data_IF_788208784439
#
_entry.id   IF_788208784439
#
_cell.length_a   1.000
_cell.length_b   1.000
_cell.length_c   1.000
_cell.angle_alpha   90.00
_cell.angle_beta   90.00
_cell.angle_gamma   90.00
#
_symmetry.space_group_name_H-M   'P 1'
#
loop_
_entity.id
_entity.type
_entity.pdbx_description
1 polymer ?
#
# COMPACT_ATOMS: atom_id res chain seq x y z
N UNK A 1 2.00 10.52 45.98
CA UNK A 1 2.21 9.72 45.30
C UNK A 1 2.72 9.82 44.57
N UNK A 2 3.86 9.09 43.22
CA UNK A 2 4.55 9.31 42.66
C UNK A 2 4.55 9.69 41.24
N UNK A 3 4.91 10.06 40.42
CA UNK A 3 4.00 11.16 39.24
C UNK A 3 4.46 9.32 38.38
N UNK A 4 3.41 9.25 37.58
CA UNK A 4 3.26 7.76 36.68
C UNK A 4 4.51 8.20 35.98
N UNK A 5 5.03 9.31 35.34
CA UNK A 5 6.06 9.13 34.28
C UNK A 5 7.57 8.93 35.48
N UNK A 6 7.52 9.18 36.71
CA UNK A 6 8.39 9.50 37.19
C UNK A 6 8.82 7.90 37.76
N UNK A 7 7.60 6.95 37.98
CA UNK A 7 7.44 5.18 37.76
C UNK A 7 8.57 4.88 36.92
N UNK A 8 7.88 5.22 35.39
CA UNK A 8 8.27 5.18 34.12
C UNK A 8 10.21 4.97 33.99
N UNK A 9 10.29 6.15 34.29
CA UNK A 9 12.15 6.94 34.50
C UNK A 9 12.94 5.67 35.34
N UNK A 10 12.16 5.47 36.58
CA UNK A 10 12.87 5.36 37.72
C UNK A 10 13.41 3.19 36.92
N UNK A 11 11.77 2.93 36.19
CA UNK A 11 12.05 1.69 35.68
C UNK A 11 12.67 1.56 34.48
N UNK A 12 13.34 2.42 33.64
CA UNK A 12 13.60 2.78 32.10
C UNK A 12 15.09 2.73 32.84
N UNK A 13 15.52 3.42 34.15
CA UNK A 13 17.48 3.66 34.47
C UNK A 13 17.77 2.17 35.20
N UNK A 14 16.59 1.14 35.33
CA UNK A 14 17.40 -0.22 36.05
C UNK A 14 17.51 -0.96 34.20
N UNK A 15 17.17 -0.76 33.39
CA UNK A 15 17.69 -1.36 32.04
C UNK A 15 18.77 -0.77 31.66
N UNK A 16 20.08 -1.27 31.66
CA UNK A 16 21.03 -0.58 30.46
C UNK A 16 19.96 -0.68 29.13
N UNK A 17 19.51 0.15 28.69
CA UNK A 17 19.31 0.91 27.08
C UNK A 17 20.33 -0.09 26.70
N UNK A 18 20.08 -1.39 25.67
CA UNK A 18 20.78 -1.77 24.59
C UNK A 18 21.32 -0.84 23.99
N UNK A 19 22.57 -1.44 23.37
CA UNK A 19 23.05 -0.43 22.30
C UNK A 19 22.22 -0.47 21.15
N UNK A 20 22.19 0.63 20.11
CA UNK A 20 21.86 0.25 18.64
C UNK A 20 22.78 -0.99 17.98
N UNK A 21 21.94 -2.21 17.33
CA UNK A 21 23.03 -2.98 16.49
C UNK A 21 22.94 -2.50 15.26
N UNK A 22 23.54 -3.45 14.03
CA UNK A 22 23.31 -3.21 13.07
C UNK A 22 23.22 -4.57 12.59
N UNK A 23 22.11 -4.56 11.20
CA UNK A 23 21.36 -5.95 10.85
C UNK A 23 21.93 -5.79 9.49
N UNK A 24 22.35 -7.00 9.06
CA UNK A 24 22.09 -7.71 7.36
C UNK A 24 23.16 -6.82 6.93
N UNK A 25 23.86 -7.29 5.68
CA UNK A 25 24.99 -6.74 4.97
C UNK A 25 24.82 -5.01 4.33
N UNK A 26 23.86 -4.31 4.92
CA UNK A 26 23.37 -3.28 4.84
C UNK A 26 23.82 -2.38 6.08
N UNK A 27 24.08 -3.17 6.64
CA UNK A 27 24.52 -2.85 8.33
C UNK A 27 23.47 -1.77 8.92
N UNK A 28 22.34 -2.04 8.50
CA UNK A 28 21.05 -1.34 9.14
C UNK A 28 20.78 -1.10 10.61
N UNK A 29 20.58 -0.05 10.82
CA UNK A 29 20.03 -0.02 12.54
C UNK A 29 19.13 -0.61 12.87
N UNK A 30 19.01 -1.58 14.03
CA UNK A 30 18.55 -2.47 14.68
C UNK A 30 18.22 -2.16 16.15
N UNK A 31 17.05 -2.64 16.66
CA UNK A 31 17.14 -3.08 18.07
C UNK A 31 17.92 -4.49 18.34
N UNK A 32 18.39 -4.56 19.81
CA UNK A 32 19.02 -5.94 19.95
C UNK A 32 18.20 -7.32 19.85
N UNK A 33 16.85 -6.98 19.87
CA UNK A 33 15.51 -7.75 19.99
C UNK A 33 15.18 -8.29 18.99
N UNK A 34 15.84 -7.89 17.75
CA UNK A 34 15.02 -7.95 16.24
C UNK A 34 15.09 -9.82 15.96
N UNK A 35 16.73 -10.16 16.22
CA UNK A 35 16.74 -11.22 15.77
C UNK A 35 15.69 -12.76 16.33
N UNK A 36 15.30 -12.26 17.18
CA UNK A 36 15.01 -13.32 18.58
C UNK A 36 13.57 -12.90 18.08
N UNK A 37 13.18 -12.06 18.32
CA UNK A 37 11.72 -11.79 17.90
C UNK A 37 10.90 -12.25 16.77
N UNK A 38 9.33 -12.78 17.07
CA UNK A 38 9.13 -13.18 15.88
C UNK A 38 7.88 -12.21 15.19
N UNK A 39 7.90 -11.24 16.21
CA UNK A 39 7.27 -9.82 15.26
C UNK A 39 8.23 -8.89 15.69
N UNK A 40 7.83 -7.85 14.42
CA UNK A 40 9.02 -6.62 14.16
C UNK A 40 8.53 -5.21 13.99
N UNK A 41 9.19 -4.49 13.89
CA UNK A 41 8.98 -3.24 13.99
C UNK A 41 9.52 -2.69 13.07
N UNK A 42 9.08 -2.23 11.78
CA UNK A 42 10.47 -1.27 10.42
C UNK A 42 9.92 0.20 10.82
N UNK A 43 11.01 1.07 10.92
CA UNK A 43 10.87 2.80 10.78
C UNK A 43 11.41 3.30 10.14
N UNK A 44 11.62 4.76 10.18
CA UNK A 44 12.38 5.44 8.61
C UNK A 44 13.70 5.13 9.40
N UNK A 45 13.98 5.88 10.54
CA UNK A 45 15.82 6.36 10.81
C UNK A 45 16.01 5.35 12.42
N UNK A 46 17.27 5.78 12.53
CA UNK A 46 18.18 5.44 13.58
C UNK A 46 17.21 6.13 14.58
N UNK A 47 16.84 6.97 14.70
CA UNK A 47 16.61 8.24 15.56
C UNK A 47 15.10 7.70 16.45
N UNK A 48 14.17 6.97 15.57
CA UNK A 48 12.74 6.39 15.75
C UNK A 48 13.66 4.89 16.42
N UNK A 49 14.50 4.23 16.13
CA UNK A 49 15.00 3.39 17.07
C UNK A 49 15.18 3.88 18.22
N UNK A 50 16.08 4.60 19.08
CA UNK A 50 16.34 5.48 19.90
C UNK A 50 15.68 5.07 20.70
N UNK A 51 14.64 6.08 20.04
CA UNK A 51 13.11 6.55 20.77
C UNK A 51 12.39 5.61 21.35
N UNK A 52 12.21 4.50 20.40
CA UNK A 52 11.34 3.44 20.82
C UNK A 52 12.20 2.45 21.66
N UNK A 53 13.30 2.47 21.70
CA UNK A 53 14.27 0.98 22.78
C UNK A 53 14.46 2.49 23.78
N UNK A 54 13.63 3.73 24.32
CA UNK A 54 13.65 4.41 25.21
C UNK A 54 12.36 3.92 26.14
N UNK A 55 11.44 3.15 25.26
CA UNK A 55 10.60 3.18 25.48
C UNK A 55 9.86 1.21 25.59
N UNK A 56 10.97 1.02 25.87
CA UNK A 56 11.09 -0.69 25.76
C UNK A 56 10.77 -1.23 24.52
N UNK A 57 10.59 -0.84 23.16
CA UNK A 57 10.57 -1.73 22.45
C UNK A 57 11.54 -1.64 21.54
N UNK A 58 12.52 -3.31 21.55
CA UNK A 58 13.70 -3.31 21.02
C UNK A 58 13.95 -4.38 19.68
N UNK A 59 12.50 -4.76 19.11
CA UNK A 59 12.43 -5.62 18.47
C UNK A 59 12.30 -4.94 16.62
N UNK A 60 13.26 -3.96 16.86
CA UNK A 60 13.04 -2.86 15.92
C UNK A 60 14.16 -2.96 14.61
N UNK A 61 13.52 -1.95 13.48
CA UNK A 61 15.13 -2.21 12.63
C UNK A 61 14.39 -0.99 11.53
N UNK A 62 15.54 -0.21 11.15
CA UNK A 62 15.32 0.88 10.09
C UNK A 62 15.87 0.63 8.90
N UNK A 63 15.08 2.05 7.95
CA UNK A 63 15.30 1.62 6.22
C UNK A 63 16.31 2.39 6.32
N UNK A 64 17.04 3.41 6.74
CA UNK A 64 18.13 4.66 6.33
C UNK A 64 17.35 4.80 5.10
N UNK A 65 16.43 5.78 4.78
CA UNK A 65 16.21 6.55 3.53
C UNK A 65 15.24 5.61 2.58
N UNK A 66 14.52 6.25 1.87
CA UNK A 66 13.54 6.11 0.78
C UNK A 66 13.48 5.12 0.26
N UNK A 67 14.57 4.44 -0.44
CA UNK A 67 14.70 3.15 -0.68
C UNK A 67 14.79 1.60 0.16
N UNK A 68 13.97 1.04 -0.43
CA UNK A 68 13.52 -0.19 0.78
C UNK A 68 15.04 -1.37 0.59
N UNK A 69 15.39 -1.51 1.36
CA UNK A 69 16.97 -2.82 1.46
C UNK A 69 16.59 -3.94 0.96
N UNK A 70 17.07 -4.76 0.41
CA UNK A 70 17.01 -6.41 0.02
C UNK A 70 16.90 -7.18 1.50
N UNK A 71 18.10 -6.51 2.47
CA UNK A 71 17.33 -6.98 3.86
C UNK A 71 15.85 -7.34 4.96
N UNK A 72 15.42 -6.11 4.44
CA UNK A 72 14.24 -5.82 4.94
C UNK A 72 13.31 -6.70 3.66
N UNK A 73 13.40 -6.61 3.09
CA UNK A 73 12.40 -7.49 1.75
C UNK A 73 12.63 -8.95 2.17
N UNK A 74 13.54 -9.91 2.79
CA UNK A 74 13.68 -10.87 3.28
C UNK A 74 12.82 -10.85 4.58
N UNK A 75 13.53 -10.37 5.75
CA UNK A 75 13.43 -10.60 7.18
C UNK A 75 11.45 -10.35 6.78
N UNK A 76 11.26 -9.27 6.18
CA UNK A 76 9.44 -9.01 6.37
C UNK A 76 8.48 -10.06 5.83
N UNK A 77 9.33 -11.04 5.26
CA UNK A 77 8.99 -12.77 4.77
C UNK A 77 8.53 -13.27 5.70
N UNK A 78 10.06 -13.61 6.31
CA UNK A 78 10.34 -14.31 7.88
C UNK A 78 9.53 -14.33 8.88
N UNK A 79 9.07 -12.94 9.31
CA UNK A 79 8.72 -12.47 10.55
C UNK A 79 7.64 -11.62 10.07
N UNK A 80 6.51 -11.47 11.39
CA UNK A 80 6.05 -10.64 11.20
C UNK A 80 5.67 -8.94 11.21
N UNK A 81 5.63 -8.41 9.98
CA UNK A 81 6.50 -6.88 10.04
C UNK A 81 4.92 -6.30 10.51
N UNK A 82 5.00 -5.11 11.02
CA UNK A 82 4.48 -3.52 11.32
C UNK A 82 5.49 -2.67 11.03
N UNK A 83 4.72 -1.73 9.97
CA UNK A 83 5.59 -0.59 9.63
C UNK A 83 4.92 0.54 10.66
N UNK A 84 6.24 1.39 10.95
CA UNK A 84 5.57 2.74 11.96
C UNK A 84 6.64 3.82 11.63
N UNK A 85 5.39 4.50 11.41
CA UNK A 85 6.08 5.88 10.55
C UNK A 85 5.22 7.34 10.91
N UNK A 86 6.19 7.74 10.22
CA UNK A 86 6.32 9.50 10.44
C UNK A 86 4.73 9.86 10.19
N UNK A 87 3.90 10.68 11.11
CA UNK A 87 2.60 11.75 10.74
C UNK A 87 2.97 12.43 9.26
N UNK A 88 3.29 12.21 8.46
CA UNK A 88 3.86 13.32 7.47
C UNK A 88 3.86 12.96 6.35
N UNK A 89 4.04 13.52 5.00
CA UNK A 89 4.07 13.22 3.27
C UNK A 89 5.19 12.18 3.28
N UNK A 90 6.42 12.46 4.53
CA UNK A 90 7.52 11.43 4.18
C UNK A 90 7.47 9.43 4.32
N UNK A 91 6.55 9.94 5.37
CA UNK A 91 6.03 8.02 6.21
C UNK A 91 5.22 7.96 5.01
N UNK A 92 4.36 8.44 4.81
CA UNK A 92 3.24 8.71 3.43
C UNK A 92 4.02 7.72 1.56
N UNK A 93 4.88 8.07 1.88
CA UNK A 93 5.89 8.35 0.55
C UNK A 93 6.41 6.89 0.78
N UNK A 94 7.43 6.31 2.02
CA UNK A 94 8.21 5.39 2.72
C UNK A 94 6.56 4.07 2.88
N UNK A 95 5.91 4.51 3.04
CA UNK A 95 4.39 3.39 3.75
C UNK A 95 4.41 2.76 1.80
N UNK A 96 4.21 3.52 1.10
CA UNK A 96 3.84 3.22 -0.76
C UNK A 96 4.85 2.10 -1.23
N UNK A 97 6.38 2.95 -1.20
CA UNK A 97 7.30 2.06 -1.64
C UNK A 97 7.05 0.54 -0.56
N UNK A 98 7.42 0.60 0.64
CA UNK A 98 7.46 -0.70 1.47
C UNK A 98 6.30 -1.44 0.85
N UNK A 99 4.78 -1.22 0.87
CA UNK A 99 3.72 -2.19 0.62
C UNK A 99 3.99 -2.89 -1.26
N UNK A 100 4.79 -2.08 -2.06
CA UNK A 100 5.12 -2.72 -3.27
C UNK A 100 6.02 -3.75 -3.20
N UNK A 101 7.18 -3.89 -2.20
CA UNK A 101 8.38 -4.60 -2.32
C UNK A 101 8.27 -5.81 -1.40
N UNK A 102 7.74 -5.47 -0.01
CA UNK A 102 7.53 -5.97 1.08
C UNK A 102 6.37 -6.63 1.07
N UNK A 103 6.39 -7.78 2.38
CA UNK A 103 5.21 -8.08 3.43
C UNK A 103 4.69 -7.69 4.72
N UNK A 104 4.34 -6.56 4.80
CA UNK A 104 4.49 -5.69 6.15
C UNK A 104 2.64 -6.13 6.41
N UNK A 105 2.05 -6.54 7.59
CA UNK A 105 1.10 -6.79 7.93
C UNK A 105 0.34 -5.83 8.34
N UNK A 106 0.85 -4.59 9.40
CA UNK A 106 0.20 -3.65 10.06
C UNK A 106 0.99 -2.62 9.53
N UNK A 107 0.36 -1.50 9.73
CA UNK A 107 0.89 0.03 10.31
C UNK A 107 0.61 0.72 10.69
N UNK A 108 1.22 1.35 11.53
CA UNK A 108 0.95 2.55 12.58
C UNK A 108 1.54 3.54 12.29
N UNK A 109 1.46 4.90 12.37
CA UNK A 109 1.16 5.69 12.38
C UNK A 109 1.55 6.92 13.64
N UNK A 110 2.44 7.90 13.59
CA UNK A 110 2.46 8.47 14.49
C UNK A 110 1.33 10.03 14.57
N UNK A 111 0.83 10.48 15.43
CA UNK A 111 0.41 11.51 15.40
C UNK A 111 0.43 12.69 13.89
N UNK A 112 -0.31 13.29 13.42
CA UNK A 112 -0.66 13.99 12.29
C UNK A 112 0.54 14.93 12.57
N UNK A 113 1.67 15.47 11.68
CA UNK A 113 3.03 16.50 11.95
C UNK A 113 3.82 16.23 13.16
N UNK A 114 4.07 14.64 13.81
CA UNK A 114 4.94 14.65 14.16
C UNK A 114 5.93 13.38 13.74
N UNK A 115 7.17 13.35 14.00
CA UNK A 115 8.06 12.57 13.83
C UNK A 115 7.85 11.00 15.02
N UNK A 116 8.05 10.12 14.49
CA UNK A 116 8.31 9.03 15.93
C UNK A 116 9.58 9.53 16.64
N UNK A 117 10.78 10.17 16.32
CA UNK A 117 11.52 10.58 16.77
C UNK A 117 11.23 11.72 18.13
N UNK A 118 9.84 12.40 17.95
CA UNK A 118 9.44 13.18 18.97
C UNK A 118 8.56 12.35 19.81
N UNK A 119 8.04 11.53 19.49
CA UNK A 119 6.74 11.21 20.36
C UNK A 119 6.91 10.60 21.47
N UNK A 120 6.45 10.56 22.68
CA UNK A 120 6.63 10.02 23.95
C UNK A 120 5.80 8.66 23.82
N UNK A 121 6.55 7.80 25.08
CA UNK A 121 5.95 6.20 24.74
C UNK A 121 4.50 6.25 24.90
N UNK A 122 3.80 6.91 25.51
CA UNK A 122 1.84 6.77 25.47
C UNK A 122 1.67 6.76 23.61
N UNK A 123 2.23 7.85 22.84
CA UNK A 123 1.92 8.15 22.08
C UNK A 123 2.46 6.71 21.08
N UNK A 124 3.40 6.58 21.17
CA UNK A 124 4.07 5.15 20.71
C UNK A 124 3.32 4.14 20.92
N UNK A 125 3.19 3.84 22.38
CA UNK A 125 2.18 2.38 22.71
C UNK A 125 0.74 2.91 21.45
N UNK A 126 0.43 3.95 21.87
CA UNK A 126 -1.47 4.23 20.93
C UNK A 126 -0.60 3.67 19.74
N UNK A 127 -0.10 4.41 19.07
CA UNK A 127 -0.02 3.96 17.47
C UNK A 127 0.42 2.26 17.30
N UNK A 128 1.06 1.65 18.03
CA UNK A 128 1.34 0.61 18.09
C UNK A 128 -0.06 -0.70 18.32
N UNK A 129 -0.84 -0.19 19.13
CA UNK A 129 -1.72 -0.77 19.38
C UNK A 129 -3.52 -0.57 18.38
N UNK A 130 -3.02 0.27 17.87
CA UNK A 130 -4.31 1.15 16.80
C UNK A 130 -3.76 0.95 15.85
N UNK A 131 -2.54 -0.13 15.51
CA UNK A 131 -1.91 -0.45 13.99
C UNK A 131 -3.20 -0.93 13.24
N UNK A 132 -3.26 -0.57 12.05
CA UNK A 132 -4.14 -0.89 11.19
C UNK A 132 -3.73 -2.05 10.01
N UNK A 133 -4.05 -3.27 10.34
CA UNK A 133 -3.81 -4.32 9.00
C UNK A 133 -3.90 -3.53 7.85
N UNK A 134 -2.81 -4.25 6.88
CA UNK A 134 -2.36 -3.15 5.34
C UNK A 134 -3.72 -3.59 4.56
N UNK A 135 -4.60 -5.36 4.92
CA UNK A 135 -5.88 -5.35 4.54
C UNK A 135 -6.61 -4.56 4.38
N UNK A 136 -6.94 -3.63 5.70
CA UNK A 136 -7.74 -2.85 5.55
C UNK A 136 -7.75 -1.24 5.29
N UNK A 137 -6.64 -1.07 5.07
CA UNK A 137 -5.87 -0.13 4.52
C UNK A 137 -6.37 -0.17 3.50
N UNK A 138 -6.26 -0.82 1.96
CA UNK A 138 -6.78 -1.26 0.87
C UNK A 138 -8.23 -1.40 1.00
N UNK A 139 -8.78 -1.51 2.14
CA UNK A 139 -10.36 -1.25 2.42
C UNK A 139 -10.83 0.14 2.58
N UNK A 140 -10.30 0.85 2.99
CA UNK A 140 -10.41 2.56 3.30
C UNK A 140 -9.95 2.98 1.69
N UNK A 141 -8.77 2.42 1.08
CA UNK A 141 -8.91 3.09 -0.28
C UNK A 141 -9.99 2.48 -1.70
N UNK A 142 -11.14 1.01 -0.90
CA UNK A 142 -11.63 0.30 -2.12
C UNK A 142 -13.02 1.52 -1.37
N UNK A 143 -13.06 2.36 -0.46
CA UNK A 143 -13.62 3.34 -0.70
C UNK A 143 -13.37 4.48 -1.70
N UNK A 144 -13.80 3.97 -2.80
CA UNK A 144 -13.96 5.09 -3.66
C UNK A 144 -15.54 5.73 -3.60
N UNK A 145 -15.50 7.18 -3.41
CA UNK A 145 -16.69 7.27 -3.44
C UNK A 145 -17.78 6.27 -4.48
N UNK A 146 -18.78 5.93 -4.12
CA UNK A 146 -19.65 5.36 -5.15
C UNK A 146 -19.67 5.57 -6.11
N UNK A 147 -18.76 5.13 -7.41
CA UNK A 147 -18.38 5.89 -8.99
C UNK A 147 -20.07 5.79 -8.57
N UNK A 148 -20.40 6.86 -8.85
CA UNK A 148 -22.21 6.91 -10.16
C UNK A 148 -21.35 6.64 -11.42
N UNK A 149 -21.15 5.54 -11.87
CA UNK A 149 -20.41 5.04 -13.03
C UNK A 149 -22.06 5.50 -14.19
N UNK A 150 -21.24 6.17 -14.81
CA UNK A 150 -22.59 7.10 -15.67
C UNK A 150 -23.19 5.66 -16.43
N UNK A 151 -24.83 5.76 -16.60
CA UNK A 151 -25.12 4.84 -17.07
C UNK A 151 -25.07 3.83 -18.38
N UNK A 152 -24.39 4.58 -18.99
CA UNK A 152 -23.65 4.13 -20.47
C UNK A 152 -22.62 3.27 -19.80
N UNK A 153 -21.34 3.62 -18.71
CA UNK A 153 -20.61 2.15 -18.49
C UNK A 153 -21.48 1.13 -18.00
N UNK A 154 -22.37 1.01 -17.64
CA UNK A 154 -23.47 0.00 -16.32
C UNK A 154 -24.21 -0.71 -17.58
N UNK A 155 -24.60 -0.47 -18.53
CA UNK A 155 -25.91 -0.54 -19.44
C UNK A 155 -24.59 -1.33 -20.55
N UNK A 156 -23.37 -0.59 -20.50
CA UNK A 156 -22.16 -1.62 -21.72
C UNK A 156 -21.53 -2.56 -20.82
N UNK A 157 -21.45 -2.89 -19.49
CA UNK A 157 -21.23 -3.72 -18.75
C UNK A 157 -22.15 -5.21 -18.82
N UNK A 158 -23.64 -4.52 -18.67
CA UNK A 158 -24.39 -5.51 -18.92
C UNK A 158 -24.60 -5.90 -20.10
N UNK A 159 -24.69 -5.52 -20.97
CA UNK A 159 -24.82 -5.87 -22.59
C UNK A 159 -23.53 -6.62 -22.85
N UNK A 160 -22.52 -6.46 -22.19
CA UNK A 160 -20.75 -7.32 -22.48
C UNK A 160 -20.94 -8.71 -21.82
N UNK A 161 -21.42 -8.76 -20.65
CA UNK A 161 -21.42 -9.74 -20.13
C UNK A 161 -21.90 -11.41 -20.39
N UNK A 162 -21.04 -12.02 -20.61
CA UNK A 162 -21.04 -13.78 -21.58
C UNK A 162 -20.85 -13.27 -22.78
N UNK A 163 -20.32 -12.03 -23.54
CA UNK A 163 -20.13 -11.88 -24.89
C UNK A 163 -18.97 -12.38 -25.56
N UNK A 164 -18.12 -12.10 -24.55
CA UNK A 164 -16.85 -11.89 -24.85
C UNK A 164 -15.87 -10.96 -25.67
N UNK A 165 -16.81 -9.76 -25.67
CA UNK A 165 -16.38 -8.25 -26.82
C UNK A 165 -16.31 -7.35 -26.33
N UNK A 166 -15.71 -6.21 -26.46
CA UNK A 166 -15.17 -4.99 -26.14
C UNK A 166 -15.90 -3.48 -26.52
N UNK A 167 -16.48 -2.65 -25.71
CA UNK A 167 -16.67 -1.42 -26.28
C UNK A 167 -15.56 -0.62 -25.92
N UNK A 168 -15.21 0.37 -26.53
CA UNK A 168 -14.48 1.58 -26.53
C UNK A 168 -15.15 2.70 -26.29
N UNK A 169 -15.14 3.23 -25.17
CA UNK A 169 -15.64 4.92 -25.55
C UNK A 169 -14.48 5.93 -25.01
N UNK A 170 -15.02 7.32 -25.33
CA UNK A 170 -14.08 8.40 -25.62
C UNK A 170 -14.62 8.92 -24.39
N UNK A 171 -13.87 10.31 -24.08
CA UNK A 171 -14.27 11.27 -23.03
C UNK A 171 -15.58 11.72 -22.58
N UNK A 172 -16.26 11.12 -23.84
CA UNK A 172 -17.64 11.84 -23.42
C UNK A 172 -18.47 10.87 -23.58
N UNK A 173 -17.91 9.34 -23.45
CA UNK A 173 -18.70 8.21 -22.58
C UNK A 173 -19.58 7.76 -24.02
N UNK A 174 -19.10 8.32 -25.02
CA UNK A 174 -19.73 7.55 -26.57
C UNK A 174 -19.49 6.38 -26.59
N UNK A 175 -19.72 5.59 -27.22
CA UNK A 175 -19.43 4.07 -27.85
C UNK A 175 -18.19 5.23 -29.42
N UNK A 176 -17.14 4.39 -29.54
CA UNK A 176 -15.96 4.48 -30.37
C UNK A 176 -16.41 3.71 -31.16
N UNK A 177 -16.53 1.97 -30.92
CA UNK A 177 -16.06 0.97 -31.44
C UNK A 177 -16.56 -0.05 -30.19
N UNK A 178 -17.17 -1.42 -31.03
CA UNK A 178 -17.23 -2.84 -30.89
C UNK A 178 -16.14 -3.70 -31.27
N UNK A 179 -15.34 -4.38 -30.45
CA UNK A 179 -14.81 -5.57 -31.09
C UNK A 179 -14.61 -6.91 -30.01
N UNK A 180 -14.17 -7.74 -30.76
CA UNK A 180 -13.78 -9.40 -29.61
C UNK A 180 -12.85 -8.94 -29.04
N UNK A 181 -13.09 -9.50 -28.07
CA UNK A 181 -11.72 -9.32 -26.45
C UNK A 181 -10.60 -9.99 -27.28
N UNK A 182 -10.34 -10.84 -27.90
CA UNK A 182 -9.20 -11.39 -28.32
C UNK A 182 -8.77 -10.48 -29.78
N UNK A 183 -8.72 -9.37 -29.97
CA UNK A 183 -8.73 -8.20 -30.86
C UNK A 183 -8.42 -6.98 -29.81
N UNK A 184 -8.65 -7.10 -28.85
CA UNK A 184 -8.46 -5.68 -28.02
C UNK A 184 -7.36 -5.52 -27.95
N UNK A 185 -5.95 -6.35 -27.43
CA UNK A 185 -4.89 -5.81 -27.27
C UNK A 185 -4.05 -5.01 -28.63
N UNK A 186 -4.31 -5.78 -29.50
CA UNK A 186 -3.37 -5.17 -30.58
C UNK A 186 -4.82 -3.58 -31.05
N UNK A 187 -5.99 -3.62 -30.89
CA UNK A 187 -6.45 -2.45 -31.63
C UNK A 187 -5.86 -1.52 -30.80
N UNK A 188 -6.03 -1.79 -29.37
CA UNK A 188 -5.87 -0.26 -28.50
C UNK A 188 -4.21 0.00 -28.47
N UNK A 189 -3.65 -0.44 -29.58
CA UNK A 189 -2.39 0.16 -29.53
C UNK A 189 -2.40 1.20 -30.96
N UNK A 190 -3.26 0.86 -31.90
CA UNK A 190 -3.60 1.61 -33.09
C UNK A 190 -4.28 2.77 -32.72
N UNK A 191 -5.64 2.59 -31.64
CA UNK A 191 -6.40 3.59 -31.39
C UNK A 191 -6.35 4.84 -30.70
N UNK A 192 -6.65 6.40 -31.31
CA UNK A 192 -6.12 7.51 -30.70
C UNK A 192 -7.61 7.38 -29.83
N UNK A 193 -7.63 8.46 -28.24
CA UNK A 193 -8.79 8.92 -28.47
C UNK A 193 -10.18 8.14 -27.49
N UNK A 194 -9.09 7.19 -26.93
CA UNK A 194 -9.82 5.88 -25.90
C UNK A 194 -9.95 6.62 -24.69
N UNK A 195 -10.79 7.02 -23.96
CA UNK A 195 -10.48 7.08 -22.43
C UNK A 195 -11.33 6.30 -21.54
N UNK A 196 -12.15 5.14 -22.12
CA UNK A 196 -12.63 4.46 -21.44
C UNK A 196 -12.54 2.62 -22.26
N UNK A 197 -12.08 1.65 -21.48
CA UNK A 197 -12.44 0.36 -22.14
C UNK A 197 -13.34 -0.43 -20.85
N UNK A 198 -13.98 -1.02 -21.64
CA UNK A 198 -15.11 -1.92 -20.61
C UNK A 198 -15.23 -3.47 -22.36
N UNK A 199 -14.65 -4.21 -21.04
CA UNK A 199 -14.54 -5.68 -21.68
C UNK A 199 -15.02 -7.30 -21.12
N UNK A 200 -15.34 -8.03 -21.68
CA UNK A 200 -16.15 -9.49 -21.32
C UNK A 200 -14.81 -10.57 -20.91
N UNK A 201 -13.83 -10.62 -20.25
CA UNK A 201 -12.32 -11.08 -19.56
C UNK A 201 -11.99 -10.91 -18.79
N UNK A 202 -10.44 -10.96 -19.12
CA UNK A 202 -9.76 -10.77 -17.64
C UNK A 202 -8.77 -9.45 -17.84
N UNK A 203 -8.26 -8.54 -17.06
CA UNK A 203 -7.65 -7.75 -17.28
C UNK A 203 -6.36 -8.24 -16.86
N UNK A 204 -5.27 -7.73 -17.81
CA UNK A 204 -3.85 -8.77 -17.64
C UNK A 204 -3.37 -7.52 -17.80
N UNK A 205 -1.79 -8.02 -16.92
CA UNK A 205 -0.44 -6.68 -16.90
C UNK A 205 -0.27 -6.20 -18.55
N UNK A 206 -0.38 -6.81 -19.46
CA UNK A 206 -0.45 -6.08 -21.27
C UNK A 206 -1.54 -5.70 -21.50
N UNK A 207 -2.90 -5.52 -20.41
CA UNK A 207 -3.55 -4.14 -21.32
C UNK A 207 -3.42 -3.41 -20.04
N UNK A 208 -3.12 -3.33 -19.00
CA UNK A 208 -3.12 -2.27 -17.78
C UNK A 208 -1.55 -1.36 -18.95
N UNK A 209 -0.44 -2.11 -18.89
CA UNK A 209 0.66 -1.58 -19.78
C UNK A 209 -0.13 -0.52 -20.95
N UNK A 210 -0.77 -1.42 -21.92
CA UNK A 210 -1.05 -0.81 -23.55
C UNK A 210 -1.95 0.59 -22.75
N UNK A 211 -2.98 0.22 -21.52
CA UNK A 211 -3.71 1.47 -21.31
C UNK A 211 -2.72 2.51 -20.82
N UNK A 212 -1.64 2.47 -20.35
CA UNK A 212 -1.02 3.28 -19.25
C UNK A 212 -0.07 4.22 -20.33
N UNK A 213 0.02 3.37 -21.69
CA UNK A 213 1.01 4.13 -22.81
C UNK A 213 0.00 5.26 -23.73
N UNK A 214 -1.16 4.80 -23.86
CA UNK A 214 -2.42 5.40 -24.45
C UNK A 214 -3.19 6.54 -23.50
N UNK A 215 -3.23 6.29 -22.64
CA UNK A 215 -3.73 7.40 -21.38
C UNK A 215 -5.04 6.71 -21.49
N UNK A 216 -5.37 5.92 -21.20
CA UNK A 216 -6.54 5.24 -21.13
C UNK A 216 -7.06 5.29 -20.04
N UNK A 217 -7.92 6.28 -19.28
CA UNK A 217 -8.04 6.51 -18.13
C UNK A 217 -8.83 5.18 -16.93
N UNK A 218 -9.61 4.51 -17.51
CA UNK A 218 -10.87 3.68 -16.95
C UNK A 218 -10.23 2.23 -17.67
N UNK A 219 -10.20 1.18 -17.04
CA UNK A 219 -10.62 -0.13 -17.69
C UNK A 219 -12.05 -0.47 -16.44
N UNK A 220 -12.67 -1.64 -17.34
CA UNK A 220 -14.19 -2.23 -16.81
C UNK A 220 -13.64 -3.60 -17.51
N UNK A 221 -13.70 -4.40 -16.55
CA UNK A 221 -13.63 -5.96 -17.02
C UNK A 221 -14.63 -7.02 -16.21
N UNK A 222 -14.64 -8.30 -17.10
CA UNK A 222 -15.49 -9.35 -15.56
C UNK A 222 -14.45 -9.72 -14.49
N UNK A 223 -13.56 -9.24 -14.52
CA UNK A 223 -12.19 -10.01 -13.47
C UNK A 223 -10.83 -9.24 -13.89
N UNK A 224 -9.86 -9.36 -12.55
CA UNK A 224 -8.88 -8.56 -12.73
C UNK A 224 -7.93 -9.69 -12.07
N UNK A 225 -6.66 -10.20 -12.62
CA UNK A 225 -6.05 -11.22 -12.93
C UNK A 225 -4.80 -10.96 -11.64
N UNK A 226 -4.15 -11.76 -10.58
CA UNK A 226 -3.87 -11.18 -9.37
C UNK A 226 -2.36 -11.25 -9.92
N UNK A 227 -1.84 -11.12 -11.03
CA UNK A 227 -0.88 -10.82 -11.30
C UNK A 227 -0.82 -9.48 -11.80
N UNK A 228 -1.22 -8.43 -11.80
CA UNK A 228 -1.79 -7.05 -12.14
C UNK A 228 -1.25 -6.01 -10.79
N UNK A 229 -0.07 -5.30 -11.80
CA UNK A 229 0.49 -4.14 -10.84
C UNK A 229 -0.63 -3.01 -11.08
N UNK A 230 -0.71 -2.11 -10.03
CA UNK A 230 -1.93 -1.24 -9.53
C UNK A 230 -0.79 -0.19 -10.91
N UNK A 231 -1.05 0.45 -12.00
CA UNK A 231 -0.88 1.54 -12.96
C UNK A 231 -1.25 2.53 -11.63
N UNK A 232 -0.36 3.84 -11.88
CA UNK A 232 -1.04 4.80 -11.36
C UNK A 232 -1.93 6.03 -12.06
N UNK A 233 -1.94 5.90 -13.30
CA UNK A 233 -2.95 6.58 -14.25
C UNK A 233 -3.98 5.64 -14.97
N UNK A 234 -4.29 4.39 -14.53
CA UNK A 234 -5.48 3.50 -15.07
C UNK A 234 -6.31 3.25 -13.98
N UNK A 235 -7.61 3.70 -13.94
CA UNK A 235 -8.19 3.59 -13.35
C UNK A 235 -8.94 1.59 -13.16
N UNK A 236 -8.92 0.60 -12.49
CA UNK A 236 -9.31 -0.50 -12.75
C UNK A 236 -10.70 -1.12 -11.99
N UNK A 237 -11.40 -1.36 -12.45
CA UNK A 237 -12.86 -1.95 -12.40
C UNK A 237 -13.50 -3.51 -12.70
N UNK A 238 -14.02 -3.38 -11.65
CA UNK A 238 -14.75 -5.12 -12.14
C UNK A 238 -16.15 -4.83 -12.39
N UNK A 239 -17.00 -5.93 -13.30
CA UNK A 239 -18.45 -5.59 -13.67
C UNK A 239 -19.17 -5.95 -12.20
N UNK A 240 -18.45 -6.30 -11.34
CA UNK A 240 -19.46 -6.46 -9.77
C UNK A 240 -19.52 -5.25 -8.97
N UNK A 241 -18.18 -4.72 -9.42
CA UNK A 241 -17.92 -3.09 -8.57
C UNK A 241 -19.25 -2.59 -9.95
N UNK A 242 -19.32 -2.30 -11.37
CA UNK A 242 -19.92 -1.75 -12.06
C UNK A 242 -21.70 -1.71 -12.18
N UNK A 243 -21.70 -2.98 -11.61
CA UNK A 243 -22.99 -3.74 -11.68
C UNK A 243 -24.15 -3.62 -10.30
N UNK A 244 -23.28 -3.10 -9.37
CA UNK A 244 -23.47 -2.65 -8.09
C UNK A 244 -24.66 -1.70 -7.37
N UNK A 245 -24.58 -0.65 -8.29
CA UNK A 245 -25.81 0.42 -8.69
C UNK A 245 -27.36 0.10 -8.87
#
# INVERSE_FOLDING_TARGET
MPNVDEVYKQISNTMKLGKVEKYGPEDLPAGPELEKSKEIIVVEGRADIINLMRCGIQNTVALEGAKIPESIKKLTKEKEATALLDGDRGGDLILKELLQVTSIRYVGRAPRGKEIEECTCKEISEAIENRVPIKEVYKQKRERPKIELPNEISQAAKTLQGTLEAILLNDKLEQTERLPVSQLAEKLQHTTSVDTVIFDGIITQRIVDVAGEKNIKRIVASRISEAVKPALNVELVTFKDALQN
#
